data_IF_222921978454
#
_entry.id   IF_222921978454
#
_cell.length_a   1.000
_cell.length_b   1.000
_cell.length_c   1.000
_cell.angle_alpha   90.00
_cell.angle_beta   90.00
_cell.angle_gamma   90.00
#
_symmetry.space_group_name_H-M   'P 1'
#
loop_
_entity.id
_entity.type
_entity.pdbx_description
1 polymer ?
#
# COMPACT_ATOMS: atom_id res chain seq x y z
N UNK A 1 7.64 -4.29 25.38
CA UNK A 1 8.37 -5.14 24.09
C UNK A 1 8.92 -6.66 24.31
N UNK A 2 8.44 -7.33 23.34
CA UNK A 2 9.05 -8.79 23.31
C UNK A 2 10.67 -8.42 23.77
N UNK A 3 11.33 -9.38 24.25
CA UNK A 3 13.04 -9.25 24.65
C UNK A 3 13.08 -9.45 23.02
N UNK A 4 14.50 -8.35 22.85
CA UNK A 4 15.05 -8.49 21.21
C UNK A 4 14.81 -7.86 20.38
N UNK A 5 12.92 -6.84 20.28
CA UNK A 5 12.50 -5.78 19.71
C UNK A 5 13.29 -4.56 19.54
N UNK A 6 13.62 -4.59 20.49
CA UNK A 6 13.92 -3.25 20.09
C UNK A 6 15.92 -3.26 19.28
N UNK A 7 16.34 -3.91 19.73
CA UNK A 7 17.51 -4.46 18.95
C UNK A 7 17.63 -4.80 17.39
N UNK A 8 16.35 -5.56 17.40
CA UNK A 8 15.67 -6.20 16.15
C UNK A 8 15.48 -4.55 15.00
N UNK A 9 14.42 -3.86 16.00
CA UNK A 9 14.34 -2.75 15.05
C UNK A 9 14.94 -1.61 14.64
N UNK A 10 16.18 -1.37 16.14
CA UNK A 10 17.41 -0.36 15.73
C UNK A 10 18.25 -1.15 14.51
N UNK A 11 18.60 -2.33 14.59
CA UNK A 11 19.33 -2.68 13.42
C UNK A 11 18.82 -2.72 11.88
N UNK A 12 17.03 -2.85 11.81
CA UNK A 12 16.50 -2.60 10.97
C UNK A 12 16.39 -1.04 10.13
N UNK A 13 15.90 -0.56 11.08
CA UNK A 13 16.00 0.93 10.62
C UNK A 13 17.67 1.20 10.31
N UNK A 14 18.48 0.54 11.23
CA UNK A 14 20.00 1.40 10.58
C UNK A 14 20.31 0.81 9.47
N UNK A 15 19.94 -0.12 9.07
CA UNK A 15 19.99 -0.54 7.83
C UNK A 15 19.73 -0.05 6.21
N UNK A 16 18.92 0.93 6.91
CA UNK A 16 18.27 1.77 5.79
C UNK A 16 17.96 3.36 5.82
N UNK A 17 18.82 3.81 6.91
CA UNK A 17 19.11 4.67 7.39
C UNK A 17 19.55 6.11 6.40
N UNK A 18 20.48 5.80 5.54
CA UNK A 18 20.98 6.90 4.30
C UNK A 18 19.97 6.75 3.22
N UNK A 19 18.46 6.04 3.17
CA UNK A 19 17.51 6.53 2.54
C UNK A 19 16.81 7.96 2.71
N UNK A 20 16.64 8.96 1.49
CA UNK A 20 16.15 10.30 2.24
C UNK A 20 14.52 9.96 2.29
N UNK A 21 13.95 8.27 1.79
CA UNK A 21 12.39 8.44 1.82
C UNK A 21 11.76 7.69 2.92
N UNK A 22 13.04 7.32 3.56
CA UNK A 22 12.75 6.36 4.85
C UNK A 22 12.68 7.14 5.89
N UNK A 23 11.58 7.22 6.88
CA UNK A 23 12.01 7.42 8.33
C UNK A 23 12.30 6.66 9.34
N UNK A 24 13.72 6.85 9.73
CA UNK A 24 14.60 5.90 10.30
C UNK A 24 14.83 7.08 11.91
N UNK A 25 15.13 6.15 13.07
CA UNK A 25 15.65 6.50 14.24
C UNK A 25 16.78 7.70 13.98
N UNK A 26 16.89 8.98 14.53
CA UNK A 26 17.70 9.79 14.43
C UNK A 26 18.91 9.36 15.80
N UNK A 27 17.94 9.15 16.79
CA UNK A 27 18.51 8.86 18.34
C UNK A 27 17.57 8.15 18.98
N UNK A 28 18.27 7.33 20.10
CA UNK A 28 17.78 6.09 21.22
C UNK A 28 17.94 6.60 22.97
N UNK A 29 16.82 6.05 23.14
CA UNK A 29 17.46 5.64 24.63
C UNK A 29 17.16 4.53 25.28
N UNK A 30 17.99 3.88 25.04
CA UNK A 30 18.11 2.22 25.75
C UNK A 30 16.97 1.95 26.86
N UNK A 31 17.43 2.57 27.88
CA UNK A 31 16.86 2.45 29.41
C UNK A 31 15.40 2.11 29.10
N UNK A 32 14.93 2.67 28.10
CA UNK A 32 13.23 3.24 28.29
C UNK A 32 12.75 2.17 26.55
N UNK A 33 13.52 1.83 25.89
CA UNK A 33 13.41 1.42 24.74
C UNK A 33 12.51 2.35 23.44
N UNK A 34 13.27 3.46 23.62
CA UNK A 34 12.59 4.71 23.10
C UNK A 34 13.39 4.47 21.75
N UNK A 35 13.02 4.96 20.71
CA UNK A 35 13.02 5.37 19.18
C UNK A 35 13.02 7.18 19.21
N UNK A 36 14.29 7.85 18.68
CA UNK A 36 13.73 9.34 18.48
C UNK A 36 14.14 9.55 16.83
N UNK A 37 12.64 10.34 16.68
CA UNK A 37 12.55 10.83 15.34
C UNK A 37 12.60 12.18 14.91
N UNK A 38 13.46 12.08 13.37
CA UNK A 38 12.72 14.04 13.00
C UNK A 38 11.38 14.17 13.29
N UNK A 39 10.83 15.25 13.64
CA UNK A 39 9.78 15.16 13.39
C UNK A 39 8.93 15.80 11.65
N UNK A 40 8.01 15.15 10.77
CA UNK A 40 7.91 15.61 10.02
C UNK A 40 6.35 16.36 10.35
N UNK A 41 5.94 17.34 9.30
CA UNK A 41 4.84 18.32 9.24
C UNK A 41 3.19 17.92 9.42
N UNK A 42 3.16 16.67 8.62
CA UNK A 42 1.93 15.82 8.33
C UNK A 42 2.44 14.35 7.72
N UNK A 43 1.17 13.90 7.41
CA UNK A 43 0.78 12.61 6.99
C UNK A 43 0.00 13.10 5.64
N UNK A 44 0.26 11.66 4.97
CA UNK A 44 -0.31 11.97 2.94
C UNK A 44 -2.04 11.71 3.31
N UNK A 45 -2.89 11.35 4.76
CA UNK A 45 -4.27 11.73 4.52
C UNK A 45 -4.95 12.92 5.15
N UNK A 46 -3.96 13.86 5.61
CA UNK A 46 -3.86 15.07 5.87
C UNK A 46 -3.48 15.85 4.74
N UNK A 47 -2.76 15.68 4.24
CA UNK A 47 -2.28 16.76 3.11
C UNK A 47 -3.46 16.42 1.81
N UNK A 48 -3.37 15.29 1.50
CA UNK A 48 -4.67 14.89 0.34
C UNK A 48 -5.94 15.81 0.55
N UNK A 49 -6.16 16.32 1.91
CA UNK A 49 -7.19 17.34 1.66
C UNK A 49 -7.24 18.76 1.46
N UNK A 50 -5.63 19.07 0.83
CA UNK A 50 -5.53 20.24 0.90
C UNK A 50 -5.71 19.96 -0.91
N UNK A 51 -5.59 21.45 -1.51
CA UNK A 51 -5.79 21.24 -3.14
C UNK A 51 -4.53 21.30 -3.92
N UNK A 52 -3.99 19.66 -3.88
CA UNK A 52 -2.59 19.44 -4.83
C UNK A 52 -2.92 19.71 -5.64
N UNK A 53 -2.02 19.63 -6.58
CA UNK A 53 -1.81 19.87 -8.07
C UNK A 53 -1.21 18.57 -8.33
N UNK A 54 -1.75 17.94 -9.53
CA UNK A 54 -1.93 16.51 -9.96
C UNK A 54 0.11 16.18 -10.24
N UNK A 55 0.74 17.25 -10.70
CA UNK A 55 2.44 16.99 -10.26
C UNK A 55 3.10 17.24 -8.56
N UNK A 56 2.29 17.73 -7.69
CA UNK A 56 2.97 17.41 -6.46
C UNK A 56 2.15 16.22 -5.92
N UNK A 57 0.42 15.64 -5.97
CA UNK A 57 0.79 14.35 -6.23
C UNK A 57 1.37 13.14 -6.51
N UNK A 58 1.66 13.26 -7.78
CA UNK A 58 3.07 12.26 -8.06
C UNK A 58 3.98 11.96 -7.69
N UNK A 59 4.45 13.73 -7.62
CA UNK A 59 6.11 13.91 -6.77
C UNK A 59 6.10 12.85 -5.43
N UNK A 60 4.98 13.16 -4.59
CA UNK A 60 4.80 12.61 -3.09
C UNK A 60 4.79 10.99 -3.78
N UNK A 61 3.84 10.49 -4.37
CA UNK A 61 3.62 9.10 -4.85
C UNK A 61 4.75 8.44 -5.02
N UNK A 62 5.94 9.45 -6.41
CA UNK A 62 7.17 8.72 -6.47
C UNK A 62 8.15 8.74 -5.57
N UNK A 63 8.24 9.57 -4.56
CA UNK A 63 9.40 9.78 -3.43
C UNK A 63 9.04 8.74 -2.43
N UNK A 64 7.19 8.52 -2.01
CA UNK A 64 6.77 7.24 -1.35
C UNK A 64 7.68 6.09 -1.62
N UNK A 65 7.44 5.83 -2.99
CA UNK A 65 7.59 4.65 -3.79
C UNK A 65 9.03 4.23 -3.75
N UNK A 66 10.19 5.22 -4.09
CA UNK A 66 11.51 5.38 -3.72
C UNK A 66 11.98 4.66 -2.47
N UNK A 67 11.20 4.90 -1.54
CA UNK A 67 11.09 4.43 -0.34
C UNK A 67 11.16 2.97 -0.12
N UNK A 68 9.57 2.68 -0.56
CA UNK A 68 9.53 1.20 -0.43
C UNK A 68 10.12 0.07 -1.31
N UNK A 69 11.30 0.56 -2.80
CA UNK A 69 12.10 -0.01 -3.59
C UNK A 69 12.85 -0.34 -2.64
N UNK A 70 13.59 0.95 -1.53
CA UNK A 70 14.99 0.44 -1.14
C UNK A 70 14.29 -0.49 0.10
N UNK A 71 13.76 -0.64 0.61
CA UNK A 71 12.96 -1.42 1.96
C UNK A 71 13.04 -3.12 0.88
N UNK A 72 12.65 -3.22 -0.22
CA UNK A 72 12.15 -4.39 -1.17
C UNK A 72 13.73 -5.15 -1.24
N UNK A 73 14.76 -4.05 -1.75
CA UNK A 73 15.77 -4.42 -2.28
C UNK A 73 16.57 -5.04 -0.90
N UNK A 74 16.14 -4.74 0.23
CA UNK A 74 16.96 -5.22 1.69
C UNK A 74 15.91 -6.27 2.02
N UNK A 75 15.26 -7.18 0.99
CA UNK A 75 13.94 -8.24 1.61
C UNK A 75 13.68 -7.30 2.93
N UNK A 76 13.40 -6.50 3.13
CA UNK A 76 12.27 -5.98 3.78
C UNK A 76 10.69 -5.42 3.57
N UNK A 77 9.70 -6.32 4.27
CA UNK A 77 8.37 -5.91 3.74
C UNK A 77 8.10 -4.86 4.87
N UNK A 78 7.11 -3.92 4.90
CA UNK A 78 6.62 -2.91 5.32
C UNK A 78 5.56 -3.16 6.08
N UNK A 79 4.54 -3.88 5.60
CA UNK A 79 3.08 -5.04 5.97
C UNK A 79 2.41 -3.74 6.62
N UNK A 80 2.26 -2.32 6.85
CA UNK A 80 1.33 -1.51 6.88
C UNK A 80 1.15 -0.61 6.27
N UNK A 81 1.08 -0.20 4.38
CA UNK A 81 1.22 0.89 4.04
C UNK A 81 -0.26 1.48 3.74
N UNK A 82 0.00 2.57 4.06
CA UNK A 82 -1.10 3.43 4.24
C UNK A 82 -0.88 5.20 4.20
N UNK A 83 -2.10 5.68 3.78
CA UNK A 83 -1.19 7.05 3.26
C UNK A 83 -1.19 7.88 5.17
N UNK A 84 -1.43 7.48 6.36
CA UNK A 84 -1.31 8.09 7.40
C UNK A 84 0.52 7.33 7.60
N UNK A 85 1.20 6.47 7.31
CA UNK A 85 2.32 5.97 7.34
C UNK A 85 3.32 6.61 6.24
N UNK A 86 3.31 7.46 5.39
CA UNK A 86 3.46 8.47 4.46
C UNK A 86 3.75 9.57 5.20
N UNK A 87 4.99 10.29 5.41
CA UNK A 87 4.61 11.56 6.16
C UNK A 87 5.22 12.63 5.33
N UNK A 88 5.47 14.16 5.52
CA UNK A 88 5.50 14.59 4.77
C UNK A 88 6.49 16.19 5.66
N UNK A 89 7.33 16.50 4.82
CA UNK A 89 7.48 17.90 5.79
C UNK A 89 7.13 18.86 4.56
N UNK A 90 6.44 19.84 4.64
CA UNK A 90 6.36 20.67 3.67
C UNK A 90 5.83 21.94 3.92
N UNK A 91 6.33 22.84 3.07
CA UNK A 91 5.67 24.47 3.64
C UNK A 91 4.77 25.40 2.56
N UNK A 92 3.77 26.17 3.50
CA UNK A 92 2.40 26.71 2.50
C UNK A 92 3.32 27.81 1.68
N UNK A 93 2.55 28.14 1.06
CA UNK A 93 3.22 28.70 -0.07
C UNK A 93 1.80 30.26 -0.07
N UNK A 94 2.11 31.28 -0.03
CA UNK A 94 0.98 32.32 -0.42
C UNK A 94 0.07 32.31 -1.51
N UNK A 95 0.01 31.23 -2.08
CA UNK A 95 -1.19 31.06 -3.01
C UNK A 95 -2.17 29.12 -2.74
N UNK A 96 -2.13 29.16 -1.46
CA UNK A 96 -2.48 27.81 -0.83
C UNK A 96 -2.31 26.53 -1.71
N UNK A 97 -0.98 26.80 -2.02
CA UNK A 97 -0.10 25.66 -2.57
C UNK A 97 0.65 25.33 -1.49
N UNK A 98 1.00 23.94 -1.64
CA UNK A 98 2.39 23.50 -0.59
C UNK A 98 3.56 23.35 -1.63
N UNK A 99 4.58 23.73 -0.92
CA UNK A 99 6.09 23.14 -1.46
C UNK A 99 6.74 21.95 -0.44
N UNK A 100 6.61 20.78 -1.27
CA UNK A 100 7.43 19.22 -0.47
C UNK A 100 8.54 19.28 0.07
N UNK A 101 9.12 19.47 1.21
CA UNK A 101 10.54 19.24 1.56
C UNK A 101 11.58 18.35 1.44
N UNK A 102 10.48 16.69 1.75
CA UNK A 102 10.52 15.92 1.95
C UNK A 102 9.44 15.09 2.12
N UNK A 103 9.42 13.34 1.77
CA UNK A 103 8.57 12.44 1.74
C UNK A 103 9.10 11.13 2.28
N UNK A 104 8.69 10.68 3.25
CA UNK A 104 9.08 9.54 3.97
C UNK A 104 7.87 8.50 4.50
N UNK A 105 8.37 7.64 4.08
CA UNK A 105 7.06 6.07 4.62
C UNK A 105 8.22 6.58 5.53
N UNK A 106 7.18 5.95 6.91
CA UNK A 106 7.30 5.35 8.13
C UNK A 106 6.79 4.42 8.86
N UNK A 107 6.65 3.88 10.39
CA UNK A 107 6.26 2.71 10.82
C UNK A 107 6.88 1.79 11.08
N UNK A 108 8.22 1.66 10.70
CA UNK A 108 8.66 0.64 10.59
C UNK A 108 8.79 -0.34 11.10
N UNK A 109 8.02 -0.19 12.28
CA UNK A 109 8.23 -0.81 13.70
C UNK A 109 7.43 -2.09 13.43
N UNK A 110 6.34 -2.19 12.89
CA UNK A 110 5.77 -3.31 12.17
C UNK A 110 6.46 -4.30 10.93
N UNK A 111 7.89 -3.11 10.18
CA UNK A 111 8.14 -4.06 9.27
C UNK A 111 9.12 -5.06 9.53
N UNK A 112 9.13 -5.91 8.62
CA UNK A 112 9.74 -7.48 8.46
C UNK A 112 11.23 -7.68 7.33
N UNK A 113 11.77 -8.42 8.19
CA UNK A 113 13.00 -8.56 6.94
C UNK A 113 13.06 -10.20 6.82
N UNK A 114 12.39 -10.35 5.78
CA UNK A 114 12.02 -11.70 5.39
C UNK A 114 13.40 -12.13 4.49
N UNK A 115 13.89 -12.97 4.93
CA UNK A 115 15.59 -14.21 4.17
C UNK A 115 14.70 -14.26 2.99
N UNK A 116 15.53 -15.04 1.82
CA UNK A 116 15.26 -15.42 0.75
C UNK A 116 14.25 -16.49 0.18
N UNK A 117 13.24 -16.73 0.02
CA UNK A 117 12.56 -17.58 -0.25
C UNK A 117 11.55 -17.59 1.16
N UNK A 118 11.23 -16.94 2.05
CA UNK A 118 10.34 -16.98 3.12
C UNK A 118 9.34 -15.87 2.69
N UNK A 119 8.08 -16.02 3.80
CA UNK A 119 6.83 -15.40 3.92
C UNK A 119 6.40 -15.36 5.35
N UNK A 120 5.26 -14.56 5.22
CA UNK A 120 4.68 -14.03 6.53
C UNK A 120 3.36 -15.12 6.01
N UNK A 121 3.09 -15.47 7.18
CA UNK A 121 1.42 -16.34 6.93
C UNK A 121 0.91 -16.25 8.28
N UNK A 122 -0.61 -16.38 8.33
CA UNK A 122 -1.10 -16.34 9.31
C UNK A 122 -1.53 -15.09 10.11
N UNK A 123 -0.75 -14.15 9.90
CA UNK A 123 -0.88 -12.87 10.25
C UNK A 123 -1.98 -11.90 9.37
N UNK A 124 -2.43 -11.27 9.86
CA UNK A 124 -3.51 -9.74 9.12
C UNK A 124 -2.59 -9.00 8.91
N UNK A 125 -1.94 -8.59 8.24
CA UNK A 125 -1.25 -7.45 7.96
C UNK A 125 -2.00 -5.70 7.46
N UNK A 126 -1.25 -4.96 7.75
CA UNK A 126 -2.28 -3.82 7.32
C UNK A 126 -3.74 -3.55 7.64
N UNK A 127 -3.67 -2.02 7.28
CA UNK A 127 -5.13 -1.22 7.72
C UNK A 127 -6.28 -1.72 6.85
N UNK A 128 -7.52 -2.15 6.66
CA UNK A 128 -7.81 -2.94 6.41
C UNK A 128 -8.59 -2.37 5.01
N UNK A 129 -8.64 -1.02 4.82
CA UNK A 129 -8.87 -0.29 3.41
C UNK A 129 -7.74 -0.36 2.85
N UNK A 130 -6.68 -0.60 2.89
CA UNK A 130 -5.66 -0.31 1.81
C UNK A 130 -4.82 -1.96 1.66
N UNK A 131 -5.50 -2.92 2.51
CA UNK A 131 -4.73 -4.24 2.82
C UNK A 131 -5.18 -5.08 1.54
N UNK A 132 -3.80 -5.92 1.63
CA UNK A 132 -4.02 -6.69 0.36
C UNK A 132 -4.93 -8.11 0.47
N UNK A 133 -5.65 -8.59 -0.95
CA UNK A 133 -6.33 -9.91 -0.69
C UNK A 133 -5.75 -10.70 -0.23
N UNK A 134 -4.27 -11.17 -0.14
CA UNK A 134 -3.74 -12.34 0.31
C UNK A 134 -3.71 -11.68 1.91
N UNK A 135 -3.00 -10.58 2.10
CA UNK A 135 -3.34 -10.69 3.57
C UNK A 135 -4.98 -10.96 4.38
N UNK A 136 -5.66 -10.34 4.04
CA UNK A 136 -7.21 -10.57 4.07
C UNK A 136 -7.24 -12.43 4.37
N UNK A 137 -7.00 -13.47 3.61
CA UNK A 137 -6.92 -14.88 3.30
C UNK A 137 -6.20 -15.06 4.49
N UNK A 138 -5.61 -14.35 5.02
CA UNK A 138 -4.14 -14.85 5.89
C UNK A 138 -2.87 -15.75 5.40
N UNK A 139 -3.33 -15.73 4.00
CA UNK A 139 -2.36 -16.31 3.17
C UNK A 139 -0.61 -16.22 3.73
N UNK A 140 0.20 -17.05 2.39
CA UNK A 140 1.59 -15.84 2.49
C UNK A 140 1.34 -14.65 1.69
N UNK A 141 2.38 -14.34 2.72
CA UNK A 141 2.50 -12.35 2.39
C UNK A 141 4.47 -12.15 2.05
N UNK A 142 3.93 -10.89 1.15
CA UNK A 142 5.73 -10.90 0.66
C UNK A 142 5.86 -9.32 -0.04
N UNK A 143 6.89 -8.85 -0.32
CA UNK A 143 6.85 -7.49 -1.19
C UNK A 143 5.93 -7.36 -1.80
N UNK A 144 5.20 -8.13 -2.68
CA UNK A 144 4.06 -7.85 -3.34
C UNK A 144 2.84 -6.68 -2.76
N UNK A 145 2.56 -7.61 -1.58
CA UNK A 145 1.41 -7.08 0.05
C UNK A 145 1.65 -5.83 -0.18
N UNK A 146 2.61 -5.15 -0.12
CA UNK A 146 2.80 -3.82 0.36
C UNK A 146 2.94 -3.23 -1.10
N UNK A 147 3.07 -3.49 -2.60
CA UNK A 147 2.81 -2.72 -3.62
C UNK A 147 1.42 -2.96 -4.03
N UNK A 148 0.30 -3.62 -3.71
CA UNK A 148 -1.02 -3.40 -3.84
C UNK A 148 -1.58 -2.85 -2.99
N UNK A 149 -1.04 -2.35 -1.51
CA UNK A 149 -1.56 -1.46 -0.51
C UNK A 149 -1.15 -0.37 -1.08
N UNK A 150 -0.23 0.26 -1.55
CA UNK A 150 0.74 1.33 -2.35
C UNK A 150 -0.39 1.81 -3.59
N UNK A 151 -1.04 0.51 -4.47
CA UNK A 151 -1.84 1.31 -5.44
C UNK A 151 -2.69 1.60 -5.22
N UNK A 152 -3.56 1.11 -3.91
CA UNK A 152 -4.66 1.58 -3.19
C UNK A 152 -4.52 2.84 -2.62
N UNK A 153 -3.49 3.19 -2.11
CA UNK A 153 -3.11 4.59 -1.72
C UNK A 153 -3.02 5.61 -2.71
N UNK A 154 -2.19 5.11 -3.66
CA UNK A 154 -2.36 5.87 -5.19
C UNK A 154 -3.38 6.65 -6.02
N UNK A 155 -4.64 5.35 -6.00
CA UNK A 155 -5.93 5.69 -6.13
C UNK A 155 -6.26 6.55 -5.12
N UNK A 156 -6.68 6.80 -4.24
CA UNK A 156 -6.79 7.57 -2.95
C UNK A 156 -6.53 8.98 -3.37
N UNK A 157 -4.75 9.10 -3.69
CA UNK A 157 -4.17 10.39 -3.53
C UNK A 157 -4.94 11.08 -5.03
N UNK A 158 -4.57 9.92 -6.08
CA UNK A 158 -5.23 10.64 -7.27
C UNK A 158 -6.55 11.19 -7.41
N UNK A 159 -7.30 10.57 -7.05
CA UNK A 159 -8.78 10.37 -7.25
C UNK A 159 -9.60 10.80 -6.20
N UNK A 160 -8.94 11.33 -5.47
CA UNK A 160 -9.90 11.89 -3.66
C UNK A 160 -10.60 10.23 -3.15
N UNK A 161 -10.05 9.06 -3.66
CA UNK A 161 -11.21 8.40 -3.49
C UNK A 161 -11.09 7.12 -2.25
N UNK A 162 -11.79 6.98 -1.43
CA UNK A 162 -11.12 5.83 -0.78
C UNK A 162 -12.00 4.25 -1.27
N UNK A 163 -11.22 3.66 -2.15
CA UNK A 163 -12.17 3.22 -2.85
C UNK A 163 -12.68 1.77 -2.09
N UNK A 164 -12.08 1.29 -1.11
CA UNK A 164 -12.73 0.71 -0.41
C UNK A 164 -13.47 0.89 1.23
N UNK A 165 -13.46 1.88 1.63
CA UNK A 165 -14.26 2.47 2.70
C UNK A 165 -15.77 2.09 2.37
N UNK A 166 -16.27 1.64 3.43
CA UNK A 166 -17.32 0.89 3.70
C UNK A 166 -18.55 1.70 4.95
N UNK A 167 -19.63 1.45 4.90
CA UNK A 167 -20.47 2.56 5.70
C UNK A 167 -20.07 2.24 7.29
N UNK A 168 -20.44 3.11 8.09
CA UNK A 168 -20.34 2.57 9.45
C UNK A 168 -21.14 1.46 9.84
N UNK A 169 -21.94 1.12 9.52
CA UNK A 169 -23.01 -0.10 9.53
C UNK A 169 -22.31 -1.61 9.17
N UNK A 170 -21.34 -1.17 7.84
CA UNK A 170 -20.79 -2.56 7.24
C UNK A 170 -19.64 -2.57 7.75
N UNK A 171 -19.10 -1.47 8.51
CA UNK A 171 -18.09 -1.54 9.42
C UNK A 171 -17.81 -2.66 10.67
N UNK A 172 -18.98 -2.07 11.37
CA UNK A 172 -19.27 -3.16 12.47
C UNK A 172 -19.86 -4.12 12.50
N UNK A 173 -20.02 -5.01 10.85
CA UNK A 173 -20.41 -6.11 10.61
C UNK A 173 -19.34 -7.34 10.83
N UNK A 174 -19.49 -7.83 11.42
CA UNK A 174 -19.05 -9.08 11.91
C UNK A 174 -18.29 -9.89 10.70
N UNK A 175 -18.54 -9.70 9.07
CA UNK A 175 -18.10 -9.92 8.10
C UNK A 175 -17.89 -8.41 7.26
N UNK A 176 -17.22 -7.41 7.54
CA UNK A 176 -16.77 -6.63 6.78
C UNK A 176 -15.98 -6.81 5.73
N UNK A 177 -14.98 -7.48 5.82
CA UNK A 177 -14.37 -8.41 5.46
C UNK A 177 -14.84 -8.85 3.67
N UNK A 178 -16.33 -8.97 3.73
CA UNK A 178 -17.32 -9.83 2.89
C UNK A 178 -17.14 -8.12 1.80
N UNK A 179 -17.36 -7.06 2.47
CA UNK A 179 -17.66 -5.85 1.59
C UNK A 179 -16.46 -5.53 1.26
N UNK A 180 -15.80 -5.22 1.72
CA UNK A 180 -14.38 -5.11 1.40
C UNK A 180 -13.54 -5.66 0.40
N UNK A 181 -13.19 -7.36 0.08
CA UNK A 181 -13.30 -8.60 -0.55
C UNK A 181 -13.91 -8.47 -1.95
N UNK A 182 -15.12 -8.32 -1.27
CA UNK A 182 -16.04 -8.26 -2.91
C UNK A 182 -15.68 -7.05 -4.01
N UNK A 183 -15.23 -5.57 -3.41
CA UNK A 183 -14.85 -4.50 -3.91
C UNK A 183 -12.90 -4.85 -4.79
N UNK A 184 -12.71 -5.51 -4.01
CA UNK A 184 -11.10 -6.52 -5.18
C UNK A 184 -11.48 -7.14 -5.90
N UNK A 185 -12.52 -7.99 -5.44
CA UNK A 185 -12.55 -8.68 -6.78
C UNK A 185 -13.69 -7.90 -8.38
N UNK A 186 -14.14 -6.85 -7.59
CA UNK A 186 -14.98 -5.86 -8.54
C UNK A 186 -14.59 -5.26 -9.44
N UNK A 187 -12.81 -4.62 -8.54
CA UNK A 187 -12.23 -3.52 -9.57
C UNK A 187 -11.36 -4.25 -9.95
N UNK A 188 -10.70 -4.96 -9.53
CA UNK A 188 -9.17 -5.75 -9.88
C UNK A 188 -9.29 -7.54 -10.43
N UNK A 189 -10.10 -8.25 -10.00
CA UNK A 189 -10.14 -9.31 -10.61
C UNK A 189 -9.86 -8.96 -12.35
N UNK A 190 -8.62 -9.96 -12.79
CA UNK A 190 -9.44 -10.81 -14.35
C UNK A 190 -9.65 -12.01 -13.70
N UNK A 191 -9.47 -12.57 -14.98
CA UNK A 191 -9.71 -14.55 -15.19
C UNK A 191 -8.30 -15.01 -14.73
N UNK A 192 -6.69 -14.20 -15.09
CA UNK A 192 -6.00 -14.68 -15.09
C UNK A 192 -5.38 -14.41 -13.32
N UNK A 193 -5.37 -13.43 -12.79
CA UNK A 193 -5.29 -12.97 -11.34
C UNK A 193 -6.20 -13.64 -10.28
N UNK A 194 -7.12 -13.31 -10.68
CA UNK A 194 -8.32 -13.97 -9.69
C UNK A 194 -7.71 -15.96 -9.39
N UNK A 195 -7.68 -16.61 -10.60
CA UNK A 195 -7.18 -17.88 -10.43
C UNK A 195 -6.23 -17.86 -9.81
N UNK A 196 -4.90 -16.93 -10.12
CA UNK A 196 -3.48 -16.73 -9.28
C UNK A 196 -3.60 -16.72 -8.03
N UNK A 197 -4.37 -16.12 -7.67
CA UNK A 197 -5.02 -15.59 -6.15
C UNK A 197 -5.34 -16.96 -5.51
N UNK A 198 -6.36 -17.64 -6.16
CA UNK A 198 -6.75 -18.74 -5.51
C UNK A 198 -5.85 -20.07 -5.53
N UNK A 199 -4.82 -20.26 -6.25
CA UNK A 199 -3.98 -21.08 -6.18
C UNK A 199 -3.13 -20.70 -5.44
N UNK A 200 -2.75 -19.51 -5.11
CA UNK A 200 -1.52 -19.03 -3.65
C UNK A 200 -2.15 -19.19 -2.25
N UNK A 201 -3.37 -18.83 -2.22
CA UNK A 201 -4.30 -19.12 -0.98
C UNK A 201 -4.61 -20.47 -0.47
N UNK A 202 -4.73 -21.24 -1.87
CA UNK A 202 -4.81 -22.81 -1.51
C UNK A 202 -5.87 -23.39 -0.86
N UNK A 203 -6.78 -24.56 -1.43
CA UNK A 203 -8.02 -24.90 -1.40
C UNK A 203 -8.77 -25.18 0.26
N UNK A 204 -7.24 -25.20 1.15
CA UNK A 204 -7.48 -25.97 2.09
C UNK A 204 -8.13 -24.66 2.90
N UNK A 205 -7.70 -23.21 2.50
CA UNK A 205 -7.61 -22.09 3.35
C UNK A 205 -9.61 -21.78 3.16
N UNK A 206 -9.79 -21.25 4.35
CA UNK A 206 -11.54 -20.89 4.53
C UNK A 206 -11.70 -19.86 3.19
N UNK A 207 -10.75 -18.72 3.07
CA UNK A 207 -11.02 -17.56 2.28
C UNK A 207 -11.20 -18.30 0.73
N UNK A 208 -10.88 -19.47 0.65
CA UNK A 208 -10.51 -19.83 -1.09
C UNK A 208 -11.94 -19.94 -1.81
N UNK A 209 -12.88 -20.87 -0.92
CA UNK A 209 -14.31 -21.12 -1.61
C UNK A 209 -15.23 -19.41 -0.90
N UNK A 210 -14.62 -18.59 0.34
CA UNK A 210 -15.48 -17.35 -0.04
C UNK A 210 -15.51 -16.55 -0.83
N UNK A 211 -13.93 -16.82 -1.52
CA UNK A 211 -13.75 -15.69 -2.49
C UNK A 211 -14.50 -15.95 -3.85
N UNK A 212 -14.62 -17.30 -4.50
CA UNK A 212 -15.44 -18.06 -5.29
C UNK A 212 -16.59 -17.85 -5.12
N UNK A 213 -17.43 -17.86 -4.10
CA UNK A 213 -18.42 -17.41 -3.90
C UNK A 213 -18.72 -15.69 -3.98
N UNK A 214 -17.83 -15.15 -3.48
CA UNK A 214 -18.19 -13.44 -4.08
C UNK A 214 -18.33 -13.47 -5.11
N UNK A 215 -17.00 -14.18 -5.96
CA UNK A 215 -17.24 -14.08 -7.63
C UNK A 215 -18.13 -14.59 -8.32
N UNK A 216 -19.20 -15.13 -8.08
CA UNK A 216 -20.21 -15.46 -8.17
C UNK A 216 -21.10 -14.91 -8.04
N UNK A 217 -21.46 -14.12 -6.85
CA UNK A 217 -22.23 -13.06 -6.30
C UNK A 217 -22.59 -11.92 -7.09
N UNK A 218 -21.64 -11.49 -8.59
CA UNK A 218 -22.07 -10.61 -9.42
C UNK A 218 -22.83 -11.40 -10.90
N UNK A 219 -23.51 -9.92 -11.15
CA UNK A 219 -24.78 -10.15 -12.12
C UNK A 219 -25.12 -8.83 -12.94
N UNK A 220 -25.92 -9.61 -14.01
CA UNK A 220 -26.61 -8.40 -14.83
C UNK A 220 -26.78 -6.90 -13.66
N UNK A 221 -27.89 -7.28 -12.72
CA UNK A 221 -28.27 -6.54 -11.94
C UNK A 221 -26.83 -5.88 -10.91
N UNK A 222 -26.46 -6.35 -10.34
CA UNK A 222 -25.17 -6.28 -9.62
C UNK A 222 -23.86 -6.14 -10.56
N UNK A 223 -23.14 -5.53 -11.42
CA UNK A 223 -22.37 -5.88 -12.26
C UNK A 223 -20.68 -5.61 -11.13
N UNK A 224 -20.21 -6.13 -11.96
CA UNK A 224 -18.57 -5.78 -11.42
C UNK A 224 -17.94 -4.17 -12.47
N UNK A 225 -17.20 -3.24 -11.55
CA UNK A 225 -16.82 -1.92 -11.74
C UNK A 225 -15.65 -2.30 -11.94
N UNK A 226 -14.85 -2.90 -13.41
CA UNK A 226 -13.04 -3.08 -13.18
C UNK A 226 -12.51 -1.72 -13.22
N UNK A 227 -11.12 -0.91 -12.49
CA UNK A 227 -10.69 -0.21 -12.49
C UNK A 227 -10.55 -0.30 -13.99
N UNK A 228 -10.04 -0.39 -14.45
CA UNK A 228 -9.07 -0.90 -16.13
C UNK A 228 -10.29 -0.06 -16.97
N UNK A 229 -11.81 -0.23 -16.80
CA UNK A 229 -12.83 0.96 -17.31
C UNK A 229 -13.17 1.95 -17.24
N UNK A 230 -12.36 2.40 -16.11
CA UNK A 230 -13.05 3.68 -15.47
C UNK A 230 -12.03 5.36 -16.87
N UNK A 231 -13.26 5.68 -17.38
CA UNK A 231 -12.67 6.35 -18.88
C UNK A 231 -12.13 7.65 -18.44
N UNK A 232 -12.67 7.81 -16.95
CA UNK A 232 -12.41 9.32 -16.44
C UNK A 232 -10.73 9.46 -16.09
N UNK A 233 -10.52 8.17 -15.68
CA UNK A 233 -8.89 8.01 -14.91
C UNK A 233 -8.12 7.92 -16.56
N UNK A 234 -6.49 8.82 -15.90
CA UNK A 234 -5.47 8.93 -16.93
C UNK A 234 -5.27 7.16 -17.37
N UNK A 235 -5.01 7.17 -18.70
CA UNK A 235 -4.57 5.71 -19.29
C UNK A 235 -3.22 5.13 -18.77
N UNK A 236 -2.09 6.09 -18.32
CA UNK A 236 -1.01 5.03 -17.87
C UNK A 236 -0.84 4.96 -16.65
N UNK A 237 -2.15 5.88 -15.92
CA UNK A 237 -2.25 5.55 -14.12
C UNK A 237 -3.38 4.33 -14.24
N UNK A 238 -4.14 4.27 -15.12
CA UNK A 238 -4.54 2.86 -15.11
C UNK A 238 -4.18 1.83 -15.53
N UNK A 239 -3.01 2.04 -15.90
CA UNK A 239 -2.18 0.73 -16.63
C UNK A 239 -0.81 0.46 -15.58
N UNK A 240 -0.33 1.80 -14.46
CA UNK A 240 0.20 1.06 -13.69
C UNK A 240 -0.97 0.78 -12.30
N UNK A 241 -2.07 0.87 -12.14
CA UNK A 241 -2.67 0.65 -10.95
C UNK A 241 -2.93 -1.36 -10.69
N UNK A 242 -3.37 -1.42 -12.34
CA UNK A 242 -3.63 -2.81 -12.93
C UNK A 242 -2.39 -3.84 -13.00
N UNK A 243 -1.45 -3.23 -13.19
CA UNK A 243 -0.08 -3.95 -12.56
C UNK A 243 0.01 -4.10 -10.83
N UNK A 244 0.05 -3.01 -10.05
CA UNK A 244 0.21 -3.05 -9.29
C UNK A 244 -0.92 -3.54 -8.31
N UNK A 245 -2.04 -3.89 -8.41
CA UNK A 245 -3.23 -4.33 -7.99
C UNK A 245 -3.92 -5.72 -8.61
N UNK A 246 -2.43 -6.35 -9.48
CA UNK A 246 -3.40 -7.57 -9.46
C UNK A 246 -3.34 -8.37 -8.84
N UNK A 247 -4.53 -9.47 -8.50
CA UNK A 247 -4.94 -9.87 -7.77
C UNK A 247 -4.12 -11.84 -7.37
N UNK A 248 -3.12 -11.68 -8.25
CA UNK A 248 -2.18 -13.00 -7.98
C UNK A 248 -0.92 -12.17 -8.03
N UNK A 249 -0.41 -12.33 -6.40
CA UNK A 249 0.82 -11.94 -6.21
C UNK A 249 2.12 -12.27 -6.98
N UNK A 250 2.13 -13.15 -7.80
CA UNK A 250 2.88 -13.66 -8.31
C UNK A 250 3.44 -12.92 -9.57
N UNK A 251 2.11 -12.21 -10.22
CA UNK A 251 2.09 -11.37 -11.35
C UNK A 251 2.48 -9.94 -11.31
N UNK A 252 2.36 -9.53 -10.11
CA UNK A 252 1.98 -8.35 -9.69
C UNK A 252 3.18 -7.68 -9.74
N UNK A 253 3.52 -5.95 -10.15
CA UNK A 253 4.47 -5.88 -10.27
C UNK A 253 5.39 -5.11 -9.36
N UNK A 254 6.84 -5.60 -9.53
CA UNK A 254 7.86 -5.19 -8.59
C UNK A 254 7.45 -3.50 -8.16
N UNK A 255 7.58 -2.98 -7.00
CA UNK A 255 7.96 -1.67 -5.99
C UNK A 255 9.04 -1.18 -7.58
N UNK A 256 9.95 -1.27 -7.65
CA UNK A 256 11.16 -1.17 -8.83
C UNK A 256 10.43 -1.08 -10.38
N UNK A 257 9.94 -1.83 -10.65
CA UNK A 257 9.33 -2.13 -11.65
C UNK A 257 8.09 -1.15 -11.47
N UNK A 258 7.00 -0.36 -10.89
CA UNK A 258 6.26 0.06 -10.67
C UNK A 258 7.31 1.86 -10.77
N UNK A 259 7.82 1.58 -10.28
CA UNK A 259 8.74 3.04 -9.98
C UNK A 259 9.46 3.69 -11.72
N UNK A 260 9.87 2.54 -12.61
CA UNK A 260 10.10 2.99 -14.12
C UNK A 260 9.33 2.81 -14.67
N UNK A 261 7.74 2.71 -14.33
CA UNK A 261 6.73 3.09 -15.46
C UNK A 261 6.53 4.30 -15.88
N UNK A 262 5.59 4.15 -17.15
CA UNK A 262 5.77 5.67 -18.02
C UNK A 262 4.89 6.89 -17.05
N UNK A 263 3.95 6.53 -16.29
CA UNK A 263 3.25 7.56 -15.84
C UNK A 263 4.23 8.18 -14.91
N UNK A 264 5.57 7.80 -13.98
CA UNK A 264 6.08 8.32 -13.44
C UNK A 264 7.71 8.41 -14.20
N UNK A 265 7.72 8.71 -15.45
CA UNK A 265 8.23 9.10 -15.76
C UNK A 265 8.26 10.19 -16.85
N UNK A 266 6.74 10.77 -17.44
CA UNK A 266 5.97 11.36 -17.56
C UNK A 266 6.07 13.01 -16.62
N UNK A 267 7.38 13.64 -16.44
CA UNK A 267 7.51 14.53 -15.48
C UNK A 267 8.09 15.87 -16.84
N UNK A 268 7.00 16.78 -17.33
CA UNK A 268 7.78 18.24 -17.86
C UNK A 268 7.11 18.40 -19.48
N UNK A 269 5.66 17.58 -19.55
CA UNK A 269 5.25 18.80 -20.63
C UNK A 269 3.50 18.72 -20.33
N UNK A 270 3.08 19.60 -19.88
CA UNK A 270 2.21 20.41 -19.76
C UNK A 270 1.85 22.22 -19.17
#
# INVERSE_FOLDING_TARGET
>A
MIPGEFEYQQELQSSVALSPNLRTAIDTIPAFELLIYRFLAGDLLQISQKPLTETTRKLILKSALEGLVELHEKGIIHTDIEPNNILIDYKDTTTDDIVIQSVQVSDLEDAVLLPPGKNLKGCLCGNQFWRSPESWARARQNTPSDVFSFGVVAIYVMLNDMIFHVSPDELSDENVWRHILRRHISYFADETGFKGLLQHIGDDNPFFQRLIDLAGDFDADKPRKPFAMWHYVDVEFRDLIAKMTNLDPARRITAHGALEHPWFQHTDQQ
#
